data_IF_829005842757
#
_entry.id   IF_829005842757
#
_cell.length_a   1.000
_cell.length_b   1.000
_cell.length_c   1.000
_cell.angle_alpha   90.00
_cell.angle_beta   90.00
_cell.angle_gamma   90.00
#
_symmetry.space_group_name_H-M   'P 1'
#
loop_
_entity.id
_entity.type
_entity.pdbx_description
1 polymer ?
#
# COMPACT_ATOMS: atom_id res chain seq x y z
N UNK A 1 12.36 -47.95 54.03
CA UNK A 1 13.11 -47.87 52.75
C UNK A 1 11.82 -46.81 52.13
N UNK A 2 11.08 -46.15 52.82
CA UNK A 2 9.70 -45.70 51.66
C UNK A 2 10.52 -44.45 51.38
N UNK A 3 11.60 -43.49 51.74
CA UNK A 3 12.42 -42.20 51.89
C UNK A 3 12.70 -41.79 50.34
N UNK A 4 13.41 -42.77 49.99
CA UNK A 4 14.23 -41.89 48.40
C UNK A 4 13.29 -42.62 47.03
N UNK A 5 12.59 -42.90 47.29
CA UNK A 5 11.42 -43.14 45.84
C UNK A 5 10.59 -41.42 45.90
N UNK A 6 10.30 -40.63 46.91
CA UNK A 6 10.05 -39.55 46.66
C UNK A 6 10.99 -38.52 46.23
N UNK A 7 12.55 -38.48 46.45
CA UNK A 7 13.40 -37.90 46.54
C UNK A 7 14.05 -38.16 44.40
N UNK A 8 13.86 -39.06 44.48
CA UNK A 8 13.34 -39.31 42.85
C UNK A 8 12.76 -38.59 41.99
N UNK A 9 11.39 -38.77 42.21
CA UNK A 9 10.34 -38.21 41.49
C UNK A 9 10.45 -36.99 41.17
N UNK A 10 10.76 -36.14 42.54
CA UNK A 10 11.13 -34.67 42.76
C UNK A 10 12.60 -34.35 41.24
N UNK A 11 13.42 -34.78 41.53
CA UNK A 11 14.36 -34.49 40.31
C UNK A 11 13.91 -34.28 39.07
N UNK A 12 13.02 -35.22 38.65
CA UNK A 12 12.23 -35.45 36.75
C UNK A 12 11.33 -34.05 36.45
N UNK A 13 10.99 -33.11 37.21
CA UNK A 13 9.91 -32.39 37.41
C UNK A 13 10.93 -30.71 36.62
N UNK A 14 12.28 -30.37 36.55
CA UNK A 14 12.84 -29.48 35.90
C UNK A 14 13.39 -29.60 35.14
N UNK A 15 12.88 -30.44 34.03
CA UNK A 15 13.53 -29.92 32.38
C UNK A 15 12.34 -29.64 32.21
N UNK A 16 13.21 -27.62 32.59
CA UNK A 16 12.53 -26.80 31.96
C UNK A 16 12.75 -26.93 29.98
N UNK A 17 11.41 -26.89 29.44
CA UNK A 17 11.66 -27.20 28.24
C UNK A 17 11.81 -25.42 28.01
N UNK A 18 13.07 -25.05 27.83
CA UNK A 18 13.37 -23.85 26.96
C UNK A 18 12.87 -23.93 25.36
N UNK A 19 12.02 -23.73 24.99
CA UNK A 19 11.36 -23.10 24.43
C UNK A 19 12.18 -22.19 23.54
N UNK A 20 12.76 -22.27 22.43
CA UNK A 20 13.61 -21.59 21.56
C UNK A 20 12.51 -20.73 20.62
N UNK A 21 12.01 -19.69 21.28
CA UNK A 21 11.69 -18.72 20.50
C UNK A 21 11.78 -18.06 18.79
N UNK A 22 11.50 -18.99 18.02
CA UNK A 22 12.49 -18.72 16.72
C UNK A 22 11.61 -16.82 16.78
N UNK A 23 12.70 -15.67 17.11
CA UNK A 23 12.35 -14.33 16.47
C UNK A 23 12.11 -14.53 15.55
N UNK A 24 10.16 -14.49 14.59
CA UNK A 24 10.10 -14.06 13.79
C UNK A 24 10.35 -12.90 13.56
N UNK A 25 11.24 -12.76 12.25
CA UNK A 25 11.41 -11.20 12.03
C UNK A 25 9.75 -11.12 11.45
N UNK A 26 9.51 -9.73 12.03
CA UNK A 26 8.02 -9.37 11.73
C UNK A 26 8.26 -8.72 9.88
N UNK A 27 7.15 -9.82 9.33
CA UNK A 27 6.89 -9.43 8.24
C UNK A 27 5.91 -8.04 7.71
N UNK A 28 6.99 -7.55 7.45
CA UNK A 28 5.56 -6.06 6.82
C UNK A 28 4.98 -6.35 5.34
N UNK A 29 3.66 -6.43 5.53
CA UNK A 29 2.89 -6.82 4.11
C UNK A 29 2.50 -5.29 3.49
N UNK A 30 2.99 -5.22 2.26
CA UNK A 30 2.86 -3.79 1.37
C UNK A 30 1.71 -4.18 0.39
N UNK A 31 0.56 -3.96 0.48
CA UNK A 31 -0.81 -3.58 -0.33
C UNK A 31 -0.52 -2.42 -1.28
N UNK A 32 -0.91 -3.39 -2.43
CA UNK A 32 -0.50 -2.30 -4.02
C UNK A 32 -1.57 -2.39 -4.39
N UNK A 33 -2.60 -1.61 -5.01
CA UNK A 33 -3.51 -1.15 -5.98
C UNK A 33 -3.14 -0.58 -7.48
N UNK A 34 -3.50 -1.20 -8.20
CA UNK A 34 -3.50 -0.90 -9.59
C UNK A 34 -5.04 -1.02 -10.30
N UNK A 35 -5.10 0.43 -11.28
CA UNK A 35 -6.35 1.02 -11.92
C UNK A 35 -6.30 1.42 -13.17
N UNK A 36 -6.68 0.90 -13.92
CA UNK A 36 -6.61 2.22 -15.18
C UNK A 36 -8.02 2.83 -14.97
N UNK A 37 -8.21 3.81 -15.05
CA UNK A 37 -8.89 4.42 -14.79
C UNK A 37 -9.95 5.46 -15.86
N UNK A 38 -9.67 4.79 -17.10
CA UNK A 38 -10.45 4.85 -17.87
C UNK A 38 -10.48 6.47 -18.13
N UNK A 39 -9.76 7.98 -18.28
CA UNK A 39 -9.74 8.86 -18.94
C UNK A 39 -10.39 9.50 -17.58
N UNK A 40 -9.90 9.19 -16.62
CA UNK A 40 -10.37 9.86 -15.46
C UNK A 40 -11.80 9.59 -14.00
N UNK A 41 -12.45 8.41 -15.20
CA UNK A 41 -13.49 8.17 -15.15
C UNK A 41 -14.57 9.35 -16.09
N UNK A 42 -13.86 10.19 -16.42
CA UNK A 42 -15.03 11.04 -17.03
C UNK A 42 -15.79 10.60 -17.99
N UNK A 43 -15.56 9.89 -18.51
CA UNK A 43 -16.87 8.78 -19.82
C UNK A 43 -17.67 8.36 -19.12
N UNK A 44 -17.88 7.85 -17.50
CA UNK A 44 -19.03 7.43 -17.14
C UNK A 44 -19.38 8.20 -15.94
N UNK A 45 -20.68 8.66 -15.75
CA UNK A 45 -21.67 9.12 -15.10
C UNK A 45 -20.87 8.60 -13.55
N UNK A 46 -20.32 9.66 -12.80
CA UNK A 46 -19.93 9.62 -11.28
C UNK A 46 -19.02 8.63 -11.58
N UNK A 47 -18.10 8.51 -12.37
CA UNK A 47 -16.64 7.86 -12.75
C UNK A 47 -15.81 7.69 -11.32
N UNK A 48 -15.63 9.21 -11.73
CA UNK A 48 -14.38 10.46 -10.50
C UNK A 48 -14.90 9.15 -9.39
N UNK A 49 -15.71 9.63 -8.74
CA UNK A 49 -15.97 8.82 -7.15
C UNK A 49 -16.24 7.73 -7.21
N UNK A 50 -16.44 6.68 -8.26
CA UNK A 50 -16.59 5.73 -7.97
C UNK A 50 -15.22 5.47 -8.25
N UNK A 51 -13.85 5.82 -8.68
CA UNK A 51 -12.76 5.52 -8.42
C UNK A 51 -12.15 5.83 -7.30
N UNK A 52 -12.30 7.22 -6.37
CA UNK A 52 -12.62 7.58 -4.84
C UNK A 52 -12.82 6.68 -4.07
N UNK A 53 -14.01 6.07 -4.14
CA UNK A 53 -14.46 4.95 -3.55
C UNK A 53 -13.64 3.48 -3.80
N UNK A 54 -13.44 3.22 -4.16
CA UNK A 54 -12.84 2.14 -4.96
C UNK A 54 -11.42 1.96 -3.54
N UNK A 55 -10.61 2.76 -3.78
CA UNK A 55 -9.25 3.53 -3.31
C UNK A 55 -9.56 3.42 -2.25
N UNK A 56 -10.24 4.23 -1.53
CA UNK A 56 -11.09 4.13 -0.27
C UNK A 56 -10.56 2.91 0.54
N UNK A 57 -12.22 2.35 -0.30
CA UNK A 57 -12.20 1.02 0.12
C UNK A 57 -10.93 0.10 0.65
N UNK A 58 -10.37 -0.33 -0.95
CA UNK A 58 -9.25 -1.23 -0.44
C UNK A 58 -7.99 -0.71 0.44
N UNK A 59 -8.01 0.64 0.53
CA UNK A 59 -6.98 0.84 1.21
C UNK A 59 -5.83 0.95 1.08
N UNK A 60 -5.47 0.42 0.03
CA UNK A 60 -3.57 0.06 -0.19
C UNK A 60 -2.83 1.09 0.23
N UNK A 61 -1.62 0.85 0.46
CA UNK A 61 -0.35 1.50 0.82
C UNK A 61 0.03 2.08 -0.17
N UNK A 62 -0.26 1.62 -1.67
CA UNK A 62 0.40 2.01 -2.95
C UNK A 62 -0.63 1.75 -3.89
N UNK A 63 -1.03 3.65 -4.66
CA UNK A 63 -1.58 3.05 -5.37
C UNK A 63 -1.34 3.31 -6.70
N UNK A 64 -1.22 2.39 -7.86
CA UNK A 64 -0.58 3.52 -9.15
C UNK A 64 -1.98 3.36 -10.37
N UNK A 65 -2.38 4.49 -10.79
CA UNK A 65 -3.23 5.03 -12.02
C UNK A 65 -2.75 5.05 -12.98
N UNK A 66 -3.32 4.67 -14.04
CA UNK A 66 -3.30 4.50 -15.80
C UNK A 66 -4.28 5.64 -16.10
N UNK A 67 -4.03 6.00 -17.63
CA UNK A 67 -5.35 6.86 -18.14
C UNK A 67 -4.97 7.81 -17.14
N UNK A 68 -4.12 9.19 -16.88
CA UNK A 68 -4.29 10.23 -16.13
C UNK A 68 -4.02 11.19 -17.23
N UNK A 69 -4.92 12.18 -17.15
CA UNK A 69 -5.59 12.90 -18.37
C UNK A 69 -5.27 14.31 -18.09
N UNK A 70 -5.14 14.62 -16.65
CA UNK A 70 -5.17 15.83 -16.47
C UNK A 70 -5.75 17.01 -17.34
N UNK A 71 -7.51 16.77 -17.23
CA UNK A 71 -8.13 17.48 -17.90
C UNK A 71 -8.41 18.96 -17.69
N UNK A 72 -8.66 20.02 -18.25
CA UNK A 72 -9.25 21.01 -18.24
C UNK A 72 -8.04 22.05 -17.27
N UNK A 73 -6.55 21.50 -17.07
CA UNK A 73 -5.67 22.06 -16.40
C UNK A 73 -5.90 21.57 -14.92
N UNK A 74 -6.81 20.54 -14.77
CA UNK A 74 -6.37 20.21 -13.35
C UNK A 74 -5.69 19.47 -13.19
N UNK A 75 -5.35 18.72 -12.15
CA UNK A 75 -4.45 17.28 -11.63
C UNK A 75 -5.18 16.53 -10.99
N UNK A 76 -5.29 15.27 -11.79
CA UNK A 76 -6.05 14.32 -11.21
C UNK A 76 -5.53 14.03 -9.93
N UNK A 77 -4.42 14.00 -9.38
CA UNK A 77 -3.39 13.44 -8.34
C UNK A 77 -4.29 14.22 -7.32
N UNK A 78 -3.64 15.71 -7.22
CA UNK A 78 -4.58 16.74 -6.44
C UNK A 78 -6.23 16.38 -6.38
N UNK A 79 -6.82 16.39 -7.03
CA UNK A 79 -8.68 16.53 -7.15
C UNK A 79 -8.59 14.46 -6.03
N UNK A 80 -7.96 13.91 -6.75
CA UNK A 80 -8.29 12.31 -5.68
C UNK A 80 -7.87 12.12 -4.57
N UNK A 81 -6.53 13.01 -3.96
CA UNK A 81 -6.30 13.07 -2.77
C UNK A 81 -7.25 13.80 -1.86
N UNK A 82 -8.29 15.27 -2.76
CA UNK A 82 -9.03 16.07 -1.73
C UNK A 82 -10.49 15.13 -1.42
N UNK A 83 -10.56 14.58 -2.30
CA UNK A 83 -12.06 12.83 -2.45
C UNK A 83 -11.34 12.29 -1.26
N UNK A 84 -10.38 11.48 -1.61
CA UNK A 84 -10.25 10.69 -0.65
C UNK A 84 -9.92 11.40 0.91
N UNK A 85 -9.47 12.23 1.42
CA UNK A 85 -9.31 13.11 2.41
C UNK A 85 -10.75 13.04 3.21
N UNK A 86 -11.91 13.42 2.29
CA UNK A 86 -13.46 13.62 2.59
C UNK A 86 -13.83 11.89 3.40
N UNK A 87 -13.18 11.52 2.32
CA UNK A 87 -13.16 9.52 2.85
C UNK A 87 -13.07 9.04 4.01
N UNK A 88 -12.04 10.07 5.24
CA UNK A 88 -11.33 9.83 6.05
C UNK A 88 -10.22 9.26 5.78
N UNK A 89 -9.33 9.22 4.57
CA UNK A 89 -8.14 8.90 3.79
C UNK A 89 -6.95 9.85 3.56
N UNK A 90 -5.87 9.26 3.99
CA UNK A 90 -4.44 10.48 3.50
C UNK A 90 -3.69 9.90 3.16
N UNK A 91 -3.66 10.39 1.28
CA UNK A 91 -2.97 9.64 0.62
C UNK A 91 -1.64 11.24 0.59
N UNK A 92 -0.61 11.00 0.18
CA UNK A 92 0.57 11.75 -0.50
C UNK A 92 0.67 11.16 -2.57
N UNK A 93 0.54 11.85 -3.02
CA UNK A 93 0.95 12.13 -4.49
C UNK A 93 1.63 13.27 -5.28
N UNK A 94 2.46 12.93 -6.13
CA UNK A 94 2.81 14.34 -7.02
C UNK A 94 2.34 14.33 -8.20
N UNK A 95 1.68 15.14 -9.07
CA UNK A 95 2.01 15.25 -10.59
C UNK A 95 2.89 14.81 -11.34
N UNK A 96 2.49 14.39 -12.23
CA UNK A 96 3.09 13.62 -12.94
C UNK A 96 2.57 14.14 -14.40
N UNK A 97 3.37 14.83 -15.66
CA UNK A 97 2.94 15.23 -17.15
C UNK A 97 2.41 14.20 -17.53
N UNK A 98 2.73 12.64 -17.26
CA UNK A 98 2.58 11.38 -17.51
C UNK A 98 1.27 11.24 -17.82
N UNK A 99 0.49 10.13 -18.57
CA UNK A 99 -0.34 8.94 -18.65
C UNK A 99 -0.62 8.20 -17.18
N UNK A 100 -0.07 8.50 -16.26
CA UNK A 100 0.10 7.30 -15.03
C UNK A 100 0.32 8.38 -13.75
N UNK A 101 -0.06 7.79 -12.46
CA UNK A 101 -0.62 8.29 -11.25
C UNK A 101 0.13 7.71 -10.53
N UNK A 102 0.70 8.19 -9.03
CA UNK A 102 0.83 7.57 -7.90
C UNK A 102 0.74 7.97 -6.71
N UNK A 103 -0.20 7.17 -6.14
CA UNK A 103 -0.39 7.65 -4.28
C UNK A 103 0.42 6.55 -3.37
N UNK A 104 0.80 7.15 -2.30
CA UNK A 104 1.44 6.45 -1.25
C UNK A 104 0.76 6.85 0.48
N UNK A 105 0.55 5.73 0.98
CA UNK A 105 0.53 6.19 2.43
C UNK A 105 1.84 6.89 3.22
N UNK A 106 2.87 6.85 2.45
CA UNK A 106 3.86 6.81 3.00
C UNK A 106 4.58 8.40 1.97
N UNK A 107 5.29 9.37 2.57
CA UNK A 107 6.30 10.03 2.24
C UNK A 107 6.91 10.26 1.04
N UNK A 108 6.54 10.39 -0.32
CA UNK A 108 7.25 10.63 -1.49
C UNK A 108 8.67 11.34 -1.35
N UNK A 109 9.35 10.64 -1.63
CA UNK A 109 11.14 11.45 -1.28
C UNK A 109 11.64 11.90 -2.19
N UNK A 110 11.37 11.39 -3.68
CA UNK A 110 11.87 11.31 -5.07
C UNK A 110 10.67 10.78 -6.03
N UNK A 111 10.92 11.09 -7.01
CA UNK A 111 9.85 10.72 -8.08
C UNK A 111 11.02 11.15 -9.59
N UNK A 112 11.55 9.92 -10.30
CA UNK A 112 12.30 10.06 -11.26
C UNK A 112 11.01 9.57 -12.65
N UNK A 113 11.08 10.25 -13.64
CA UNK A 113 10.25 9.72 -15.06
C UNK A 113 11.38 8.80 -15.41
N UNK A 114 11.15 8.25 -15.84
CA UNK A 114 12.51 6.62 -16.70
C UNK A 114 11.50 6.67 -17.88
N UNK A 115 12.11 7.24 -18.92
CA UNK A 115 11.57 7.04 -20.17
C UNK A 115 13.05 6.54 -21.03
N UNK A 116 12.58 5.83 -21.85
CA UNK A 116 13.42 5.32 -23.27
C UNK A 116 12.92 6.43 -24.94
N UNK A 117 13.77 7.46 -24.75
CA UNK A 117 13.31 9.06 -25.37
C UNK A 117 12.83 8.55 -26.77
N UNK A 118 12.26 7.64 -27.03
CA UNK A 118 11.09 6.92 -28.44
C UNK A 118 10.42 6.14 -28.24
N UNK A 119 10.07 5.50 -26.73
CA UNK A 119 8.87 5.23 -26.39
C UNK A 119 7.07 5.34 -26.48
N UNK A 120 7.03 6.62 -26.45
CA UNK A 120 5.81 7.22 -26.40
C UNK A 120 5.09 6.69 -24.65
N UNK A 121 5.88 5.69 -24.36
CA UNK A 121 5.17 4.99 -22.62
C UNK A 121 6.11 5.20 -21.58
N UNK A 122 5.47 6.07 -20.84
CA UNK A 122 6.00 6.92 -18.93
C UNK A 122 5.52 6.14 -18.80
N UNK A 123 6.86 5.63 -17.37
CA UNK A 123 7.08 4.58 -16.51
C UNK A 123 7.58 5.37 -15.16
N UNK A 124 6.67 4.90 -13.84
CA UNK A 124 7.62 6.15 -12.77
C UNK A 124 8.15 4.80 -11.74
N UNK A 125 8.96 5.02 -11.18
CA UNK A 125 10.19 4.21 -10.41
C UNK A 125 9.69 5.37 -8.83
#
# INVERSE_FOLDING_TARGET
MKLNFYILLLCLSSIGITSWGRNATPTSHLTVLQLNIWHEGSIVEGGFEAIADEVAQVDADIVFFSEVRNYNGTFFISRIIEALKKRGKTYYGEHNPLDVGILSKYNISQQEIIYPKDSGCGSIL
#
